data_IF_141084334246
#
_entry.id   IF_141084334246
#
_cell.length_a   1.000
_cell.length_b   1.000
_cell.length_c   1.000
_cell.angle_alpha   90.00
_cell.angle_beta   90.00
_cell.angle_gamma   90.00
#
_symmetry.space_group_name_H-M   'P 1'
#
loop_
_entity.id
_entity.type
_entity.pdbx_description
1 polymer ?
#
# COMPACT_ATOMS: atom_id res chain seq x y z
N UNK A 1 -24.49 4.66 -16.27
CA UNK A 1 -23.93 5.31 -15.06
C UNK A 1 -22.73 4.12 -15.27
N UNK A 2 -21.69 4.90 -15.26
CA UNK A 2 -20.42 4.19 -14.82
C UNK A 2 -19.93 3.65 -13.77
N UNK A 3 -20.13 2.55 -13.28
CA UNK A 3 -20.41 2.50 -11.56
C UNK A 3 -18.92 2.96 -11.40
N UNK A 4 -18.72 4.19 -10.04
CA UNK A 4 -18.20 4.69 -9.60
C UNK A 4 -16.25 4.12 -9.31
N UNK A 5 -16.64 2.52 -8.76
CA UNK A 5 -16.05 1.55 -8.37
C UNK A 5 -14.78 1.40 -9.28
N UNK A 6 -14.94 1.87 -10.63
CA UNK A 6 -14.11 1.63 -11.80
C UNK A 6 -13.40 2.23 -12.03
N UNK A 7 -13.70 3.28 -12.24
CA UNK A 7 -12.43 5.25 -11.83
C UNK A 7 -11.78 5.04 -11.02
N UNK A 8 -12.18 4.48 -9.38
CA UNK A 8 -11.20 4.24 -8.76
C UNK A 8 -9.82 3.43 -8.61
N UNK A 9 -10.29 2.30 -9.29
CA UNK A 9 -9.22 1.17 -9.83
C UNK A 9 -8.42 1.47 -10.65
N UNK A 10 -8.68 2.09 -11.81
CA UNK A 10 -7.94 2.70 -13.04
C UNK A 10 -7.18 3.85 -12.38
N UNK A 11 -7.24 4.97 -11.59
CA UNK A 11 -6.62 5.96 -11.14
C UNK A 11 -5.78 5.26 -10.08
N UNK A 12 -6.09 4.26 -9.41
CA UNK A 12 -4.65 3.77 -8.55
C UNK A 12 -3.97 2.56 -9.27
N UNK A 13 -4.77 1.98 -10.62
CA UNK A 13 -3.82 1.41 -11.37
C UNK A 13 -2.94 2.06 -11.78
N UNK A 14 -3.00 3.19 -12.62
CA UNK A 14 -2.63 4.21 -13.86
C UNK A 14 -1.86 4.99 -12.47
N UNK A 15 -1.75 5.46 -11.29
CA UNK A 15 -0.43 5.63 -10.29
C UNK A 15 0.66 4.64 -9.64
N UNK A 16 -0.02 3.91 -9.58
CA UNK A 16 0.92 2.62 -9.25
C UNK A 16 1.43 1.44 -9.70
N UNK A 17 0.97 1.75 -11.54
CA UNK A 17 1.41 0.66 -12.31
C UNK A 17 3.33 0.68 -12.81
N UNK A 18 3.78 1.39 -12.22
CA UNK A 18 5.36 1.33 -12.43
C UNK A 18 5.95 2.04 -11.37
N UNK A 19 5.49 2.16 -10.01
CA UNK A 19 6.14 2.57 -9.44
C UNK A 19 6.03 1.51 -7.84
N UNK A 20 7.22 0.94 -7.39
CA UNK A 20 7.48 -0.19 -6.18
C UNK A 20 7.09 0.96 -4.94
N UNK A 21 6.35 0.59 -4.07
CA UNK A 21 6.36 1.90 -3.10
C UNK A 21 7.11 1.70 -2.14
N UNK A 22 7.85 2.48 -2.12
CA UNK A 22 9.16 2.57 -1.06
C UNK A 22 8.30 3.05 0.15
N UNK A 23 7.38 3.78 0.44
CA UNK A 23 6.69 4.08 1.35
C UNK A 23 6.13 3.30 2.34
N UNK A 24 5.54 2.13 1.89
CA UNK A 24 5.25 1.24 2.42
C UNK A 24 3.62 1.07 2.96
N UNK A 25 3.11 2.56 1.99
CA UNK A 25 1.62 2.75 2.26
C UNK A 25 0.24 2.38 1.21
N UNK A 26 0.68 1.39 0.30
CA UNK A 26 -0.45 0.85 -0.63
C UNK A 26 -0.93 -0.18 0.29
N UNK A 27 -0.44 -0.84 1.13
CA UNK A 27 -1.28 -1.71 1.72
C UNK A 27 -2.63 -1.29 2.69
N UNK A 28 -2.15 0.13 2.64
CA UNK A 28 -3.38 1.44 3.48
C UNK A 28 -4.31 1.31 2.87
N UNK A 29 -4.16 1.81 0.91
CA UNK A 29 -4.87 1.74 -0.04
C UNK A 29 -5.87 0.62 -0.19
N UNK A 30 -5.79 -0.70 -0.20
CA UNK A 30 -5.63 -1.85 -0.92
C UNK A 30 -6.65 -2.03 0.77
N UNK A 31 -6.87 -2.02 1.57
CA UNK A 31 -7.50 -2.25 2.77
C UNK A 31 -8.54 -1.36 2.72
N UNK A 32 -8.73 0.30 2.53
CA UNK A 32 -9.34 1.23 2.01
C UNK A 32 -10.86 0.68 0.97
N UNK A 33 -9.98 -0.37 -0.06
CA UNK A 33 -11.08 -1.19 -1.17
C UNK A 33 -12.11 -1.98 -1.09
N UNK A 34 -12.81 -1.65 -1.42
CA UNK A 34 -13.76 -2.95 -1.46
C UNK A 34 -13.04 -4.30 -1.73
N UNK A 35 -13.94 -5.46 -1.07
CA UNK A 35 -13.09 -6.56 -1.53
C UNK A 35 -13.02 -6.98 -3.16
N UNK A 36 -13.93 -6.68 -4.08
CA UNK A 36 -14.02 -6.64 -5.25
C UNK A 36 -12.95 -5.77 -6.10
N UNK A 37 -12.72 -4.59 -5.62
CA UNK A 37 -12.06 -3.92 -6.00
C UNK A 37 -10.41 -3.94 -5.56
N UNK A 38 -10.28 -4.38 -4.49
CA UNK A 38 -8.72 -4.56 -4.31
C UNK A 38 -8.48 -5.82 -4.87
N UNK A 39 -9.34 -7.07 -5.29
CA UNK A 39 -8.88 -8.01 -6.14
C UNK A 39 -8.59 -8.05 -7.32
N UNK A 40 -9.66 -6.99 -8.22
CA UNK A 40 -9.12 -6.23 -9.09
C UNK A 40 -7.97 -5.47 -9.95
N UNK A 41 -7.46 -4.84 -8.65
CA UNK A 41 -6.44 -4.40 -8.61
C UNK A 41 -5.21 -5.35 -8.38
N UNK A 42 -5.19 -6.19 -7.19
CA UNK A 42 -4.24 -7.16 -7.05
C UNK A 42 -4.20 -8.55 -7.88
N UNK A 43 -5.30 -8.53 -8.85
CA UNK A 43 -4.70 -8.69 -11.01
C UNK A 43 -4.44 -8.44 -11.39
N UNK A 44 -4.44 -6.97 -11.56
CA UNK A 44 -3.98 -5.53 -12.02
C UNK A 44 -1.86 -5.77 -11.57
N UNK A 45 -1.78 -5.53 -10.68
CA UNK A 45 -0.48 -4.92 -10.22
C UNK A 45 0.61 -6.04 -9.70
N UNK A 46 -0.48 -7.60 -9.86
CA UNK A 46 0.43 -8.39 -8.75
C UNK A 46 0.48 -8.15 -7.11
N UNK A 47 -0.21 -9.52 -7.12
CA UNK A 47 -0.35 -9.46 -5.22
C UNK A 47 1.35 -9.35 -4.49
N UNK A 48 2.00 -9.87 -5.52
CA UNK A 48 3.62 -9.66 -4.90
C UNK A 48 4.12 -7.99 -5.13
N UNK A 49 3.91 -7.33 -5.46
CA UNK A 49 4.29 -5.41 -5.42
C UNK A 49 3.95 -5.39 -4.51
N UNK A 50 2.04 -5.73 -3.84
CA UNK A 50 1.45 -5.10 -3.17
C UNK A 50 1.66 -5.44 -1.59
N UNK A 51 2.24 -6.98 -1.57
CA UNK A 51 2.23 -7.03 -0.23
C UNK A 51 3.58 -6.74 0.57
N UNK A 52 3.08 -6.08 1.53
CA UNK A 52 3.24 -5.44 2.75
C UNK A 52 3.78 -6.69 3.96
N UNK A 53 4.67 -7.34 4.09
CA UNK A 53 4.75 -8.02 5.41
C UNK A 53 4.79 -7.60 6.88
N UNK A 54 5.05 -6.26 6.89
CA UNK A 54 5.07 -5.95 8.52
C UNK A 54 2.95 -5.94 8.56
N UNK A 55 2.32 -5.91 7.42
CA UNK A 55 1.11 -5.74 7.21
C UNK A 55 0.37 -6.51 6.26
N UNK A 56 0.44 -8.07 6.50
CA UNK A 56 0.14 -8.29 5.18
C UNK A 56 -1.56 -8.80 5.38
N UNK A 57 -2.34 -8.06 6.61
CA UNK A 57 -4.26 -8.13 6.65
C UNK A 57 -4.72 -7.73 5.64
N UNK A 58 -5.25 -8.41 4.55
CA UNK A 58 -6.80 -8.31 3.31
C UNK A 58 -7.06 -9.19 2.86
N UNK A 59 -7.66 -9.41 2.05
CA UNK A 59 -8.53 -10.18 1.27
C UNK A 59 -7.27 -10.92 0.21
N UNK A 60 -7.46 -11.32 -0.39
CA UNK A 60 -6.65 -12.79 -1.03
C UNK A 60 -7.08 -12.80 -2.05
N UNK A 61 -7.01 -13.05 -3.69
CA UNK A 61 -7.34 -14.13 -4.67
C UNK A 61 -6.36 -14.65 -5.04
N UNK A 62 -5.36 -15.63 -4.72
CA UNK A 62 -4.09 -16.25 -5.18
C UNK A 62 -4.52 -16.80 -6.28
N UNK A 63 -4.22 -16.65 -7.93
CA UNK A 63 -3.72 -18.22 -8.77
C UNK A 63 -2.42 -18.89 -8.82
N UNK A 64 -2.35 -20.13 -8.22
CA UNK A 64 -1.33 -21.05 -7.66
C UNK A 64 -0.90 -20.95 -8.53
N UNK A 65 -1.42 -20.94 -9.92
CA UNK A 65 -0.14 -21.58 -10.68
C UNK A 65 0.55 -20.24 -11.52
N UNK A 66 0.01 -18.92 -10.85
CA UNK A 66 1.09 -18.27 -11.23
C UNK A 66 1.73 -17.76 -10.08
N UNK A 67 3.45 -18.42 -10.45
CA UNK A 67 4.56 -18.19 -9.46
C UNK A 67 4.40 -17.02 -8.55
N UNK A 68 4.35 -15.82 -8.83
CA UNK A 68 4.56 -14.71 -8.16
C UNK A 68 3.19 -14.95 -7.05
N UNK A 69 2.13 -15.12 -7.29
CA UNK A 69 0.96 -15.59 -6.83
C UNK A 69 1.40 -16.29 -5.00
N UNK A 70 1.98 -17.83 -6.11
CA UNK A 70 2.39 -19.07 -5.42
C UNK A 70 3.28 -18.64 -4.49
N UNK A 71 4.06 -17.35 -4.29
CA UNK A 71 4.81 -17.01 -3.69
C UNK A 71 4.77 -15.93 -2.48
N UNK A 72 3.89 -15.39 -2.93
CA UNK A 72 2.63 -14.75 -1.66
C UNK A 72 2.17 -15.62 -0.75
N UNK A 73 1.65 -16.66 -1.48
CA UNK A 73 0.52 -17.36 -0.88
C UNK A 73 1.53 -18.23 0.32
N UNK A 74 2.71 -18.88 0.10
CA UNK A 74 4.04 -19.59 0.75
C UNK A 74 4.66 -18.71 1.89
N UNK A 75 4.59 -17.21 1.43
CA UNK A 75 4.89 -16.53 2.41
C UNK A 75 3.63 -16.24 3.67
N UNK A 76 2.75 -16.09 3.23
CA UNK A 76 1.35 -15.99 4.03
C UNK A 76 1.27 -17.33 4.44
N UNK A 77 1.25 -18.36 4.72
CA UNK A 77 1.15 -19.28 5.03
C UNK A 77 1.94 -19.63 6.07
N UNK A 78 3.40 -19.05 5.71
CA UNK A 78 4.60 -19.59 6.99
C UNK A 78 4.58 -18.44 8.11
N UNK A 79 3.94 -17.37 7.82
CA UNK A 79 3.65 -16.37 8.92
C UNK A 79 2.64 -16.76 10.08
N UNK A 80 1.55 -17.51 9.21
CA UNK A 80 0.32 -17.96 10.40
C UNK A 80 1.06 -19.28 10.89
N UNK A 81 1.93 -20.24 10.39
CA UNK A 81 2.23 -21.39 11.26
C UNK A 81 3.33 -20.89 12.42
N UNK A 82 3.99 -19.87 11.75
CA UNK A 82 5.14 -19.26 12.78
C UNK A 82 4.37 -18.42 14.00
N UNK A 83 3.57 -17.89 13.46
CA UNK A 83 2.70 -17.47 14.89
C UNK A 83 1.25 -18.30 15.76
N UNK A 84 1.17 -19.16 14.85
CA UNK A 84 0.58 -21.00 15.48
C UNK A 84 1.13 -20.82 16.59
N UNK A 85 2.57 -21.63 16.10
CA UNK A 85 3.62 -22.04 16.85
C UNK A 85 4.08 -21.58 18.12
N UNK A 86 4.18 -19.93 17.66
CA UNK A 86 4.59 -18.71 18.97
C UNK A 86 3.90 -18.54 19.73
N UNK A 87 2.67 -18.77 19.92
CA UNK A 87 1.49 -18.02 20.30
C UNK A 87 0.83 -19.78 21.11
N UNK A 88 0.17 -19.85 22.20
CA UNK A 88 -1.03 -21.04 22.79
C UNK A 88 -2.04 -20.48 21.77
N UNK A 89 -2.62 -19.57 21.38
CA UNK A 89 -3.01 -18.95 21.23
C UNK A 89 -4.30 -19.97 19.91
N UNK A 90 -5.42 -19.91 19.87
CA UNK A 90 -6.42 -20.96 18.91
C UNK A 90 -6.71 -20.01 17.40
N UNK A 91 -6.26 -18.96 17.51
CA UNK A 91 -6.82 -17.61 16.49
C UNK A 91 -6.18 -18.32 15.10
N UNK A 92 -7.20 -18.05 14.45
CA UNK A 92 -6.80 -18.86 12.74
C UNK A 92 -6.72 -17.48 11.90
N UNK A 93 -5.35 -17.52 10.98
CA UNK A 93 -5.02 -16.40 10.45
C UNK A 93 -5.45 -16.23 9.03
N UNK A 94 -5.86 -17.66 8.52
CA UNK A 94 -6.73 -17.69 7.31
C UNK A 94 -8.27 -17.95 7.34
N UNK A 95 -8.91 -17.12 6.91
CA UNK A 95 -10.62 -17.37 7.74
C UNK A 95 -11.41 -17.02 5.66
N UNK A 96 -11.75 -17.56 6.17
CA UNK A 96 -13.52 -17.65 4.46
C UNK A 96 -12.70 -18.11 3.78
N UNK A 97 -11.84 -19.57 3.81
CA UNK A 97 -10.91 -20.09 2.71
C UNK A 97 -11.67 -20.46 1.75
N UNK A 98 -11.32 -20.43 0.41
CA UNK A 98 -12.00 -21.34 -0.41
C UNK A 98 -10.70 -21.68 -1.16
N UNK A 99 -11.23 -22.85 -1.72
CA UNK A 99 -10.13 -23.37 -2.54
C UNK A 99 -11.32 -23.62 -4.25
N UNK A 100 -10.78 -23.35 -5.46
CA UNK A 100 -11.55 -22.83 -6.57
C UNK A 100 -13.15 -22.99 -6.43
N UNK A 101 -13.59 -21.72 -4.96
CA UNK A 101 -14.77 -21.21 -5.16
C UNK A 101 -15.45 -22.06 -4.02
N UNK A 102 -14.85 -23.18 -3.44
CA UNK A 102 -15.65 -24.06 -2.75
C UNK A 102 -14.98 -23.98 -1.23
N UNK A 103 -15.67 -23.64 -0.05
CA UNK A 103 -15.44 -23.19 0.96
C UNK A 103 -14.72 -24.74 1.21
N UNK A 104 -13.84 -24.31 2.19
CA UNK A 104 -12.82 -25.26 3.13
C UNK A 104 -12.40 -24.21 4.63
N UNK A 105 -12.42 -25.71 5.22
CA UNK A 105 -12.37 -25.60 6.75
C UNK A 105 -10.56 -26.73 6.97
N UNK A 106 -9.82 -25.66 7.28
CA UNK A 106 -8.42 -26.13 7.38
C UNK A 106 -8.23 -25.34 9.13
N UNK A 107 -7.56 -26.69 9.51
CA UNK A 107 -6.90 -26.35 10.56
C UNK A 107 -5.61 -25.75 10.58
N UNK A 108 -5.26 -24.61 11.07
CA UNK A 108 -3.44 -23.89 11.27
C UNK A 108 -2.17 -25.30 11.25
N UNK A 109 -1.91 -25.78 10.89
CA UNK A 109 -1.14 -26.59 11.32
C UNK A 109 0.09 -26.86 9.59
N UNK A 110 0.80 -27.84 9.74
CA UNK A 110 1.75 -28.45 8.89
C UNK A 110 1.43 -29.01 7.63
N UNK A 111 0.03 -29.64 7.68
CA UNK A 111 -0.45 -30.21 6.69
C UNK A 111 -1.91 -29.29 6.01
N UNK A 112 -1.74 -28.02 6.36
CA UNK A 112 -2.66 -26.73 5.78
C UNK A 112 -1.65 -26.65 4.37
N UNK A 113 -0.94 -26.70 4.17
CA UNK A 113 -0.07 -26.53 2.85
C UNK A 113 -0.69 -27.34 1.68
N UNK A 114 -0.68 -28.43 2.12
CA UNK A 114 -1.18 -30.08 1.14
C UNK A 114 -2.28 -29.52 0.91
N UNK A 115 -3.57 -28.50 1.71
CA UNK A 115 -4.86 -28.24 1.33
C UNK A 115 -4.94 -26.92 0.21
N UNK A 116 -3.81 -25.95 0.88
CA UNK A 116 -4.22 -24.76 -0.16
C UNK A 116 -3.27 -25.10 -1.19
N UNK A 117 -2.57 -26.52 -2.04
CA UNK A 117 -1.73 -26.88 -3.18
C UNK A 117 -3.80 -27.34 -3.95
N UNK A 118 -4.35 -27.96 -3.35
CA UNK A 118 -5.38 -28.45 -4.09
C UNK A 118 -4.52 -30.14 -3.73
N UNK A 119 -4.28 -30.46 -2.78
CA UNK A 119 -3.63 -32.11 -3.26
C UNK A 119 -3.07 -31.79 -4.54
N UNK A 120 -2.13 -30.63 -4.64
CA UNK A 120 -1.22 -31.40 -6.43
C UNK A 120 0.27 -31.99 -6.03
N UNK A 121 0.32 -33.13 -6.60
CA UNK A 121 1.37 -33.75 -6.26
C UNK A 121 2.79 -33.00 -6.02
N UNK A 122 3.95 -33.50 -5.20
CA UNK A 122 4.93 -32.88 -4.71
C UNK A 122 5.94 -32.98 -6.31
N UNK A 123 6.27 -31.42 -6.41
CA UNK A 123 7.23 -30.90 -7.19
C UNK A 123 6.68 -30.76 -8.75
N UNK A 124 5.18 -31.03 -8.89
CA UNK A 124 3.98 -30.04 -9.12
C UNK A 124 3.56 -28.50 -9.23
N UNK A 125 3.13 -27.67 -10.17
CA UNK A 125 2.68 -26.57 -9.57
C UNK A 125 1.14 -26.40 -9.71
N UNK A 126 0.73 -26.10 -8.41
CA UNK A 126 -0.68 -26.27 -8.27
C UNK A 126 -1.40 -25.33 -9.00
N UNK A 127 -2.67 -25.93 -9.78
CA UNK A 127 -3.53 -25.26 -10.39
C UNK A 127 -4.62 -24.36 -9.78
N UNK A 128 -4.65 -24.83 -8.70
CA UNK A 128 -6.03 -24.41 -7.29
C UNK A 128 -6.02 -22.46 -7.85
N UNK A 129 -7.27 -22.24 -7.25
CA UNK A 129 -7.37 -20.89 -7.17
C UNK A 129 -7.87 -20.63 -5.49
N UNK A 130 -7.05 -20.01 -4.80
CA UNK A 130 -7.33 -19.21 -3.16
C UNK A 130 -7.56 -18.43 -3.10
N UNK A 131 -8.81 -18.40 -2.26
CA UNK A 131 -9.28 -17.15 -1.73
C UNK A 131 -9.91 -17.17 -0.51
N UNK A 132 -9.06 -15.88 0.42
CA UNK A 132 -9.54 -15.76 1.82
C UNK A 132 -8.93 -14.50 2.34
N UNK A 133 -9.55 -14.43 3.59
CA UNK A 133 -9.24 -12.92 4.52
C UNK A 133 -8.01 -13.46 5.10
N UNK A 134 -7.39 -12.53 4.97
CA UNK A 134 -5.97 -13.27 6.20
C UNK A 134 -6.08 -11.68 7.07
N UNK A 135 -6.19 -12.45 8.29
CA UNK A 135 -6.55 -11.66 9.77
C UNK A 135 -4.81 -11.83 10.56
N UNK A 136 -3.64 -11.02 10.13
CA UNK A 136 -2.91 -10.76 10.69
C UNK A 136 -2.40 -9.26 11.81
N UNK A 137 -1.94 -9.84 13.02
CA UNK A 137 -2.09 -8.75 13.88
C UNK A 137 -1.42 -7.48 13.39
N UNK A 138 -1.75 -6.61 12.87
CA UNK A 138 -1.40 -4.59 12.76
C UNK A 138 -0.82 -4.00 14.02
N UNK A 139 -0.05 -4.43 14.65
CA UNK A 139 0.67 -3.52 15.64
C UNK A 139 1.30 -1.91 15.58
N UNK A 140 1.23 -1.68 14.41
CA UNK A 140 1.39 -0.82 13.77
C UNK A 140 0.38 0.25 12.90
N UNK A 141 -1.08 -0.27 13.09
CA UNK A 141 -2.16 0.67 12.50
C UNK A 141 -2.42 1.65 13.18
N UNK A 142 -2.54 1.49 14.88
CA UNK A 142 -2.92 2.65 15.49
C UNK A 142 -1.84 3.65 15.44
N UNK A 143 -0.64 3.43 15.49
CA UNK A 143 0.27 4.62 15.81
C UNK A 143 0.58 5.15 14.32
N UNK A 144 0.27 3.97 13.47
CA UNK A 144 0.19 5.20 12.18
C UNK A 144 -0.68 6.08 11.58
N UNK A 145 -1.86 5.68 12.22
CA UNK A 145 -3.34 6.82 11.62
C UNK A 145 -3.01 7.73 12.84
N UNK A 146 -3.01 7.51 13.96
CA UNK A 146 -2.35 8.53 14.61
C UNK A 146 -1.72 9.78 14.27
N UNK A 147 -0.30 8.92 13.67
CA UNK A 147 0.76 10.07 13.23
C UNK A 147 0.45 10.86 11.88
N UNK A 148 -0.60 9.97 10.78
CA UNK A 148 -0.95 10.84 10.00
C UNK A 148 -2.01 11.73 10.27
N UNK A 149 -2.77 11.16 11.15
CA UNK A 149 -3.83 12.65 11.14
C UNK A 149 -3.00 13.64 12.06
N UNK A 150 -2.51 13.60 13.15
CA UNK A 150 -1.54 14.40 13.51
C UNK A 150 -0.31 15.61 12.12
N UNK A 151 0.02 14.72 11.54
CA UNK A 151 0.67 15.43 10.09
C UNK A 151 -0.47 16.37 9.41
N UNK A 152 -1.03 15.63 8.88
CA UNK A 152 -2.39 15.83 7.91
C UNK A 152 -2.72 17.54 8.47
N UNK A 153 -3.10 17.25 10.18
CA UNK A 153 -3.70 18.55 11.32
C UNK A 153 -2.65 19.72 10.94
N UNK A 154 -1.36 19.08 10.92
CA UNK A 154 -0.17 20.34 11.08
C UNK A 154 0.11 20.76 9.69
N UNK A 155 0.01 19.96 8.63
CA UNK A 155 -0.14 20.82 7.16
C UNK A 155 -1.17 21.65 6.92
N UNK A 156 -2.47 21.13 7.06
CA UNK A 156 -3.59 22.10 7.20
C UNK A 156 -3.32 23.86 7.86
N UNK A 157 -2.96 23.63 9.09
CA UNK A 157 -2.61 24.61 10.29
C UNK A 157 -1.48 25.95 9.39
N UNK A 158 -0.53 25.04 8.93
CA UNK A 158 0.65 25.67 8.19
C UNK A 158 -0.04 26.23 6.86
N UNK A 159 -0.70 25.67 5.80
CA UNK A 159 -1.64 25.98 5.23
C UNK A 159 -2.60 27.38 5.15
N UNK A 160 -3.46 27.26 6.20
CA UNK A 160 -3.90 28.34 6.93
C UNK A 160 -3.39 29.51 7.18
N UNK A 161 -2.37 29.19 8.10
CA UNK A 161 -1.31 30.05 8.31
C UNK A 161 -0.65 31.28 6.99
N UNK A 162 -0.40 30.26 6.64
CA UNK A 162 0.08 30.45 5.30
C UNK A 162 -0.68 31.54 4.27
N UNK A 163 -2.31 31.18 4.04
CA UNK A 163 -3.02 31.70 3.29
C UNK A 163 -3.50 33.09 4.03
N UNK A 164 -3.86 32.88 5.28
CA UNK A 164 -3.48 34.11 6.18
C UNK A 164 -2.27 34.70 6.24
N UNK A 165 -1.36 34.91 6.09
CA UNK A 165 0.06 36.20 5.77
C UNK A 165 -0.11 36.46 4.74
N UNK A 166 -0.36 35.43 3.39
CA UNK A 166 -0.98 36.18 2.24
C UNK A 166 -1.19 37.26 1.88
N UNK A 167 -3.01 37.11 2.26
CA UNK A 167 -4.22 37.53 2.28
C UNK A 167 -3.78 38.66 3.03
N UNK A 168 -2.84 39.20 4.33
CA UNK A 168 -2.28 40.53 5.36
C UNK A 168 -1.98 40.93 4.57
N UNK A 169 -0.43 40.16 3.99
CA UNK A 169 -0.10 40.98 2.82
C UNK A 169 -0.37 41.44 1.66
N UNK A 170 -1.46 41.11 1.02
CA UNK A 170 -2.39 41.34 -0.05
C UNK A 170 -2.84 42.50 -0.05
N UNK A 171 -3.63 42.57 1.53
CA UNK A 171 -4.47 43.76 1.85
C UNK A 171 -3.30 44.97 1.96
N UNK A 172 -2.21 44.34 2.87
CA UNK A 172 -1.84 45.51 3.46
C UNK A 172 -0.62 46.76 2.27
N UNK A 173 -0.34 46.11 1.31
CA UNK A 173 0.14 46.31 0.09
C UNK A 173 -0.40 46.34 -1.39
N UNK A 174 -0.72 46.95 -2.43
CA UNK A 174 -0.98 47.06 -3.47
C UNK A 174 -0.33 46.25 -4.18
N UNK A 175 -0.14 44.69 -4.07
CA UNK A 175 0.42 43.45 -5.11
C UNK A 175 1.52 43.38 -4.88
N UNK A 176 2.67 44.28 -5.90
CA UNK A 176 3.57 43.87 -6.44
C UNK A 176 4.79 44.57 -6.21
N UNK A 177 5.07 45.88 -6.04
CA UNK A 177 5.86 46.57 -5.80
C UNK A 177 6.81 46.55 -4.58
N UNK A 178 5.88 45.84 -3.42
CA UNK A 178 6.45 45.27 -2.13
C UNK A 178 6.92 44.05 -2.21
N UNK A 179 7.14 42.88 -3.20
CA UNK A 179 7.69 42.11 -3.29
C UNK A 179 9.09 41.89 -3.52
N UNK A 180 9.32 42.65 -4.76
CA UNK A 180 10.63 42.77 -5.33
C UNK A 180 11.65 43.48 -4.52
N UNK A 181 11.11 44.14 -3.53
CA UNK A 181 12.00 45.05 -2.46
C UNK A 181 12.96 44.23 -1.59
N UNK A 182 11.68 42.75 -0.85
CA UNK A 182 12.47 41.85 -0.35
C UNK A 182 13.33 41.14 -0.64
N UNK A 183 12.64 40.23 -1.86
CA UNK A 183 13.67 39.01 -2.92
C UNK A 183 14.12 39.89 -4.02
N UNK A 184 15.07 40.64 -4.18
CA UNK A 184 15.88 40.70 -5.28
C UNK A 184 16.16 39.89 -5.96
N UNK A 185 15.70 39.46 -7.52
CA UNK A 185 16.39 38.33 -8.30
C UNK A 185 17.50 38.17 -8.09
N UNK A 186 18.38 36.67 -7.59
CA UNK A 186 19.57 36.40 -7.42
C UNK A 186 19.92 36.92 -8.79
N UNK A 187 21.14 37.72 -8.74
CA UNK A 187 22.07 37.83 -9.87
C UNK A 187 22.51 36.62 -10.65
N UNK A 188 22.71 37.49 -11.95
CA UNK A 188 23.37 35.72 -12.99
C UNK A 188 24.28 34.68 -12.45
N UNK A 189 25.20 35.32 -11.69
CA UNK A 189 26.82 34.46 -10.92
C UNK A 189 25.99 33.75 -10.41
N UNK A 190 24.35 34.31 -9.50
CA UNK A 190 23.89 32.78 -7.97
C UNK A 190 23.16 32.31 -9.38
N UNK A 191 22.12 32.67 -10.16
CA UNK A 191 21.86 31.34 -11.13
C UNK A 191 23.00 30.28 -11.51
N UNK A 192 24.35 30.86 -11.74
CA UNK A 192 24.87 30.00 -12.06
C UNK A 192 25.43 29.05 -11.02
N UNK A 193 26.29 29.74 -9.96
CA UNK A 193 25.71 28.73 -8.53
C UNK A 193 25.12 27.30 -8.88
N UNK A 194 23.53 27.92 -8.90
CA UNK A 194 22.53 26.76 -8.39
C UNK A 194 22.83 25.80 -9.34
N UNK A 195 22.69 26.15 -10.93
CA UNK A 195 22.77 25.20 -11.79
C UNK A 195 24.24 24.25 -11.64
N UNK A 196 25.71 24.85 -10.90
CA UNK A 196 26.67 23.72 -10.80
C UNK A 196 26.25 22.60 -9.75
N UNK A 197 25.54 23.18 -8.85
CA UNK A 197 25.41 21.81 -7.79
C UNK A 197 24.40 21.23 -7.92
N UNK A 198 23.37 21.38 -9.10
CA UNK A 198 22.47 20.47 -9.49
C UNK A 198 23.07 19.30 -10.46
N UNK A 199 24.29 19.84 -11.12
CA UNK A 199 25.19 18.53 -11.49
C UNK A 199 25.95 17.88 -10.58
N UNK A 200 26.35 18.11 -9.83
CA UNK A 200 27.15 17.55 -8.69
C UNK A 200 26.08 16.21 -7.43
N UNK A 201 24.89 16.30 -7.89
CA UNK A 201 24.10 15.85 -7.17
C UNK A 201 23.38 14.43 -8.27
N UNK A 202 24.07 14.17 -9.16
CA UNK A 202 23.99 12.79 -10.15
C UNK A 202 24.88 11.88 -10.58
N UNK A 203 26.65 12.29 -9.63
CA UNK A 203 27.33 11.11 -9.68
C UNK A 203 27.12 10.67 -8.80
#
# INVERSE_FOLDING_TARGET
MVDSSWHRIEIVTAFWARITDRSRNFSDVMRYLRVNEANVLGKRLGYYSILDVNRPSMHYQLRMYLKSEYTVAKKLFHMAIQKVLQTTSTHTYMKNLHVDGKPKHVLEGPNMWQVLTGNAPDGTDPQTTLEFDFDYPDTKAQTYASNLIKRRWQTHQRSKEYNLLRDQLWRRRGGLAAYQSKFPEPSEKQKHEVLSCEDRLWT
#
